data_IF_219079894244
#
_entry.id   IF_219079894244
#
_cell.length_a   1.000
_cell.length_b   1.000
_cell.length_c   1.000
_cell.angle_alpha   90.00
_cell.angle_beta   90.00
_cell.angle_gamma   90.00
#
_symmetry.space_group_name_H-M   'P 1'
#
loop_
_entity.id
_entity.type
_entity.pdbx_description
1 polymer ?
#
# COMPACT_ATOMS: atom_id res chain seq x y z
N UNK A 1 3.90 4.97 -18.25
CA UNK A 1 4.65 5.51 -17.13
C UNK A 1 4.05 4.19 -16.28
N UNK A 2 4.70 3.53 -15.56
CA UNK A 2 4.49 2.21 -14.69
C UNK A 2 3.37 3.00 -13.45
N UNK A 3 2.84 2.33 -12.85
CA UNK A 3 1.87 2.40 -11.73
C UNK A 3 2.25 1.25 -10.80
N UNK A 4 2.46 1.92 -9.42
CA UNK A 4 2.26 1.11 -8.32
C UNK A 4 1.37 1.35 -6.97
N UNK A 5 1.15 0.54 -6.76
CA UNK A 5 0.32 0.80 -5.50
C UNK A 5 1.03 0.47 -3.94
N UNK A 6 1.09 1.16 -3.30
CA UNK A 6 1.56 0.84 -2.21
C UNK A 6 0.79 0.37 -0.62
N UNK A 7 0.59 -0.83 -0.44
CA UNK A 7 0.18 -0.79 1.29
C UNK A 7 0.64 -1.02 2.26
N UNK A 8 0.10 -0.98 3.07
CA UNK A 8 0.89 -0.56 4.55
C UNK A 8 2.11 -1.43 5.50
N UNK A 9 2.26 -2.91 4.62
CA UNK A 9 3.58 -3.72 4.78
C UNK A 9 4.71 -3.17 4.24
N UNK A 10 4.21 -2.62 2.94
CA UNK A 10 5.68 -1.67 2.10
C UNK A 10 5.92 -0.90 2.86
N UNK A 11 5.04 0.48 3.24
CA UNK A 11 5.41 1.84 4.19
C UNK A 11 6.21 1.00 5.43
N UNK A 12 5.04 0.28 6.00
CA UNK A 12 5.99 -0.27 7.67
C UNK A 12 7.47 -1.23 7.37
N UNK A 13 7.58 -1.56 6.06
CA UNK A 13 9.06 -2.03 5.81
C UNK A 13 10.04 -0.77 5.85
N UNK A 14 9.90 0.09 5.25
CA UNK A 14 10.46 1.01 4.80
C UNK A 14 10.94 1.96 6.02
N UNK A 15 9.64 2.26 6.84
CA UNK A 15 9.65 2.87 8.24
C UNK A 15 10.28 2.53 9.13
N UNK A 16 10.56 0.88 8.95
CA UNK A 16 10.91 0.20 10.08
C UNK A 16 12.66 -0.29 9.49
N UNK A 17 12.92 -0.45 8.42
CA UNK A 17 14.20 -0.79 7.99
C UNK A 17 14.01 -1.91 8.06
N UNK A 18 12.97 -2.84 7.76
CA UNK A 18 12.92 -4.42 7.99
C UNK A 18 13.53 -5.08 6.05
N UNK A 19 13.55 -5.94 6.16
CA UNK A 19 14.20 -6.65 4.77
C UNK A 19 13.22 -6.04 3.58
N UNK A 20 13.46 -5.75 2.23
CA UNK A 20 12.75 -5.09 1.23
C UNK A 20 12.79 -3.39 1.52
N UNK A 21 13.54 -3.05 2.24
CA UNK A 21 13.04 -1.43 2.71
C UNK A 21 14.06 -0.88 1.70
N UNK A 22 15.03 -0.97 1.17
CA UNK A 22 15.79 -0.80 0.12
C UNK A 22 15.18 -1.16 -1.29
N UNK A 23 14.58 -2.00 -1.54
CA UNK A 23 13.56 -1.95 -2.56
C UNK A 23 12.37 -0.99 -2.50
N UNK A 24 11.86 -0.84 -1.56
CA UNK A 24 10.83 -0.08 -1.56
C UNK A 24 11.40 1.61 -1.65
N UNK A 25 12.56 2.27 -1.22
CA UNK A 25 13.34 3.13 -1.07
C UNK A 25 13.46 3.40 -2.60
N UNK A 26 14.34 2.60 -3.49
CA UNK A 26 14.00 2.49 -5.04
C UNK A 26 13.25 3.21 -5.67
N UNK A 27 11.93 2.23 -5.67
CA UNK A 27 10.52 2.55 -6.37
C UNK A 27 10.37 3.77 -5.81
N UNK A 28 10.69 4.03 -4.99
CA UNK A 28 9.89 6.11 -3.91
C UNK A 28 10.96 7.08 -5.04
N UNK A 29 12.22 6.67 -4.64
CA UNK A 29 13.13 7.37 -5.82
C UNK A 29 13.35 7.11 -7.11
N UNK A 30 12.97 6.22 -7.83
CA UNK A 30 12.20 6.03 -8.82
C UNK A 30 10.49 6.99 -9.64
N UNK A 31 9.82 7.16 -8.22
CA UNK A 31 9.29 8.43 -8.53
C UNK A 31 9.72 9.74 -8.33
N UNK A 32 10.59 9.88 -7.47
CA UNK A 32 10.66 11.69 -7.22
C UNK A 32 11.45 11.62 -8.77
N UNK A 33 11.75 10.81 -9.38
CA UNK A 33 12.42 11.08 -10.71
C UNK A 33 11.54 11.15 -11.87
N UNK A 34 10.21 10.70 -11.74
CA UNK A 34 9.31 10.87 -12.31
C UNK A 34 9.23 9.78 -13.32
N UNK A 35 9.79 8.40 -13.25
CA UNK A 35 10.28 7.65 -13.89
C UNK A 35 8.70 6.61 -13.71
N UNK A 36 7.85 6.39 -12.46
CA UNK A 36 7.01 5.83 -12.08
C UNK A 36 6.21 6.81 -11.34
N UNK A 37 4.85 6.07 -11.10
CA UNK A 37 3.72 6.58 -10.19
C UNK A 37 3.29 5.67 -9.02
N UNK A 38 3.45 6.58 -8.13
CA UNK A 38 2.80 5.32 -6.41
C UNK A 38 1.55 6.07 -6.36
N UNK A 39 0.73 5.18 -6.03
CA UNK A 39 -0.70 5.35 -5.36
C UNK A 39 -0.95 4.89 -3.66
N UNK A 40 -1.29 5.42 -3.10
CA UNK A 40 -1.22 4.93 -1.84
C UNK A 40 -3.59 4.98 -1.14
N UNK A 41 -4.00 3.76 -0.86
CA UNK A 41 -5.10 4.13 -0.38
C UNK A 41 -5.36 4.75 1.09
N UNK A 42 -6.09 5.87 0.83
CA UNK A 42 -6.14 6.25 2.42
C UNK A 42 -6.44 5.39 3.66
N UNK A 43 -6.96 4.20 3.62
CA UNK A 43 -7.38 3.11 4.15
C UNK A 43 -5.97 2.19 4.82
N UNK A 44 -5.19 2.39 3.89
CA UNK A 44 -4.00 1.77 4.20
C UNK A 44 -3.01 2.41 4.94
N UNK A 45 -2.81 3.95 4.44
CA UNK A 45 -2.05 5.01 5.52
C UNK A 45 -2.95 4.76 6.56
N UNK A 46 -4.20 4.96 6.80
CA UNK A 46 -5.13 5.02 8.09
C UNK A 46 -4.08 3.78 8.96
N UNK A 47 -3.74 2.67 8.56
CA UNK A 47 -3.17 1.21 9.11
C UNK A 47 -1.85 1.59 9.37
N UNK A 48 -1.26 2.31 8.52
CA UNK A 48 0.61 2.83 8.68
C UNK A 48 0.43 3.93 10.49
N UNK A 49 -0.68 4.81 10.22
CA UNK A 49 -0.62 5.36 11.28
C UNK A 49 -1.05 5.25 12.57
N UNK A 50 -2.21 4.43 12.68
CA UNK A 50 -2.38 4.00 14.09
C UNK A 50 -1.49 3.06 14.28
N UNK A 51 -0.59 2.15 13.67
CA UNK A 51 0.54 1.69 13.90
C UNK A 51 1.27 2.18 15.06
N UNK A 52 1.66 2.92 13.71
CA UNK A 52 2.71 4.57 14.73
C UNK A 52 2.43 5.01 15.67
N UNK A 53 1.00 5.00 16.38
CA UNK A 53 0.56 5.99 17.35
C UNK A 53 0.59 4.61 18.20
N UNK A 54 0.48 3.53 18.15
CA UNK A 54 0.27 2.12 19.13
C UNK A 54 1.91 2.30 19.48
N UNK A 55 3.20 2.45 18.56
CA UNK A 55 4.63 2.06 18.68
C UNK A 55 4.82 3.53 19.24
N UNK A 56 4.69 4.58 19.13
CA UNK A 56 5.32 5.89 19.16
C UNK A 56 4.24 7.23 19.96
N UNK A 57 4.89 8.14 20.99
CA UNK A 57 4.14 9.27 21.25
C UNK A 57 2.82 9.53 20.23
N UNK A 58 1.71 10.20 20.24
CA UNK A 58 0.88 10.92 19.14
C UNK A 58 2.12 11.86 18.77
N UNK A 59 3.15 12.78 19.27
CA UNK A 59 3.67 13.74 18.58
C UNK A 59 4.96 13.19 17.49
N UNK A 60 5.66 11.87 18.02
CA UNK A 60 5.92 11.20 17.02
C UNK A 60 5.58 11.17 15.80
N UNK A 61 4.50 10.09 16.42
CA UNK A 61 3.80 9.64 15.06
C UNK A 61 3.03 10.57 13.47
N UNK A 62 2.55 12.00 14.39
CA UNK A 62 2.19 12.70 13.20
C UNK A 62 3.49 13.52 12.95
N UNK A 63 4.63 13.30 13.23
CA UNK A 63 5.92 13.89 12.01
C UNK A 63 5.58 12.40 11.16
N UNK A 64 6.14 11.49 11.32
CA UNK A 64 6.44 10.67 10.52
C UNK A 64 5.16 10.28 9.50
N UNK A 65 4.05 10.79 9.70
CA UNK A 65 2.83 10.74 8.99
C UNK A 65 3.11 12.30 7.83
N UNK A 66 3.32 13.01 8.27
CA UNK A 66 4.02 14.54 7.55
C UNK A 66 5.11 14.49 6.94
N UNK A 67 6.42 13.39 7.06
CA UNK A 67 7.25 13.00 6.40
C UNK A 67 6.84 12.10 5.07
N UNK A 68 6.27 10.97 5.77
CA UNK A 68 5.03 10.26 4.64
C UNK A 68 4.40 10.90 3.33
N UNK A 69 3.63 11.95 3.81
CA UNK A 69 2.89 12.76 2.91
C UNK A 69 4.02 13.96 2.35
N UNK A 70 5.15 13.40 2.42
CA UNK A 70 5.90 14.84 1.77
C UNK A 70 6.65 13.65 0.81
N UNK A 71 6.27 13.00 0.40
CA UNK A 71 6.97 11.71 -0.30
C UNK A 71 6.12 11.88 -1.63
N UNK A 72 6.46 11.63 -2.98
CA UNK A 72 6.23 11.52 -4.15
C UNK A 72 5.00 9.86 -4.29
N UNK A 73 4.17 10.02 -3.44
CA UNK A 73 3.16 9.04 -3.19
C UNK A 73 1.75 9.44 -2.93
N UNK A 74 0.70 9.38 -4.06
CA UNK A 74 -0.37 9.74 -4.15
C UNK A 74 -1.79 9.17 -3.62
N UNK A 75 -2.03 9.90 -2.58
CA UNK A 75 -3.04 9.11 -1.51
C UNK A 75 -4.41 9.35 -1.99
N UNK A 76 -4.99 8.69 -2.48
CA UNK A 76 -6.45 8.23 -2.62
C UNK A 76 -6.95 8.18 -1.47
N UNK A 77 -7.72 9.14 -1.40
CA UNK A 77 -9.05 9.63 -0.53
C UNK A 77 -10.21 8.71 -0.42
N UNK A 78 -10.62 9.00 -1.90
CA UNK A 78 -11.89 8.19 -2.18
C UNK A 78 -11.95 7.06 -2.46
N UNK A 79 -13.79 6.15 -1.79
CA UNK A 79 -14.02 5.21 -2.20
C UNK A 79 -14.74 5.48 -3.35
N UNK A 80 -14.39 5.06 -4.38
CA UNK A 80 -15.12 4.97 -5.90
C UNK A 80 -16.25 3.93 -6.03
N UNK A 81 -17.20 3.84 -6.72
CA UNK A 81 -18.07 2.85 -7.05
C UNK A 81 -17.14 1.67 -7.47
N UNK A 82 -16.31 1.94 -7.92
CA UNK A 82 -15.54 0.46 -8.16
C UNK A 82 -14.62 0.17 -7.72
N UNK A 83 -13.68 0.93 -6.62
CA UNK A 83 -13.13 0.54 -5.51
C UNK A 83 -14.38 -0.36 -4.78
N UNK A 84 -15.32 0.48 -4.11
CA UNK A 84 -16.30 -0.13 -3.23
C UNK A 84 -16.80 -1.70 -3.42
N UNK A 85 -16.98 -2.04 -4.98
CA UNK A 85 -17.65 -2.79 -5.16
C UNK A 85 -16.64 -3.86 -5.18
N UNK A 86 -15.22 -3.91 -5.96
CA UNK A 86 -14.33 -4.79 -5.95
C UNK A 86 -13.46 -5.55 -4.42
N UNK A 87 -13.31 -3.90 -3.36
CA UNK A 87 -12.89 -4.30 -2.21
C UNK A 87 -13.85 -5.04 -1.36
N UNK A 88 -15.39 -4.85 -1.80
CA UNK A 88 -16.23 -6.04 -1.63
C UNK A 88 -16.44 -7.22 -1.65
N UNK A 89 -15.84 -7.52 -2.94
CA UNK A 89 -15.89 -8.91 -3.39
C UNK A 89 -14.49 -9.89 -2.99
N UNK A 90 -13.53 -8.81 -2.82
CA UNK A 90 -12.57 -9.34 -2.31
C UNK A 90 -12.15 -9.89 -0.69
N UNK A 91 -13.19 -8.93 -0.04
CA UNK A 91 -13.16 -9.06 1.28
C UNK A 91 -13.75 -10.32 1.29
N UNK A 92 -14.79 -10.27 0.97
CA UNK A 92 -16.31 -11.83 0.61
C UNK A 92 -15.36 -12.84 0.14
N UNK A 93 -14.44 -13.01 -0.27
CA UNK A 93 -14.21 -13.91 -1.51
C UNK A 93 -13.05 -14.39 -0.74
N UNK A 94 -12.18 -13.96 0.13
CA UNK A 94 -10.88 -14.01 0.63
C UNK A 94 -10.83 -13.73 2.08
N UNK A 95 -9.60 -14.22 3.33
CA UNK A 95 -9.69 -13.62 4.33
C UNK A 95 -8.48 -12.94 4.01
N UNK A 96 -8.75 -11.63 3.79
CA UNK A 96 -8.04 -10.29 4.59
C UNK A 96 -8.00 -9.88 5.15
N UNK A 97 -7.57 -8.75 5.61
CA UNK A 97 -7.71 -7.71 6.64
C UNK A 97 -8.91 -6.15 5.84
N UNK A 98 -9.72 -5.91 6.38
CA UNK A 98 -10.13 -4.55 5.61
C UNK A 98 -9.31 -3.47 5.15
N UNK A 99 -8.62 -3.19 5.65
CA UNK A 99 -7.11 -2.65 4.99
C UNK A 99 -6.44 -2.91 3.64
N UNK A 100 -6.39 -4.14 3.55
CA UNK A 100 -5.82 -5.16 2.37
C UNK A 100 -6.94 -4.65 1.55
N UNK A 101 -8.47 -4.97 1.80
CA UNK A 101 -9.42 -5.12 0.45
C UNK A 101 -9.20 -3.74 -0.56
N UNK A 102 -8.92 -2.70 0.19
CA UNK A 102 -8.70 -1.49 -0.48
C UNK A 102 -7.25 -1.68 -1.37
N UNK A 103 -6.51 -2.19 -0.61
CA UNK A 103 -4.71 -1.79 -1.43
C UNK A 103 -5.13 -2.75 -2.86
N UNK A 104 -5.67 -4.21 -2.37
CA UNK A 104 -5.81 -4.62 -3.63
C UNK A 104 -7.15 -4.59 -4.48
N UNK A 105 -8.08 -3.63 -4.21
CA UNK A 105 -8.97 -3.15 -5.47
C UNK A 105 -8.68 -1.85 -5.95
N UNK A 106 -7.89 -1.54 -5.21
CA UNK A 106 -6.75 -0.03 -5.65
C UNK A 106 -6.21 -0.66 -7.18
N UNK A 107 -5.32 -1.52 -7.19
CA UNK A 107 -4.30 -2.03 -7.55
C UNK A 107 -5.09 -2.87 -8.94
N UNK A 108 -6.39 -3.54 -8.61
CA UNK A 108 -7.30 -4.09 -9.84
C UNK A 108 -8.13 -3.11 -10.77
N UNK A 109 -8.31 -2.18 -9.58
CA UNK A 109 -9.35 -1.35 -10.42
C UNK A 109 -8.30 -0.42 -11.58
N UNK A 110 -7.09 0.23 -10.75
CA UNK A 110 -6.00 1.12 -11.34
C UNK A 110 -5.03 0.70 -12.56
N UNK A 111 -5.06 -1.11 -12.37
CA UNK A 111 -3.98 -1.64 -13.00
C UNK A 111 -2.57 -1.26 -12.87
N UNK A 112 -2.61 -0.97 -11.86
CA UNK A 112 -1.12 -0.97 -10.67
C UNK A 112 -0.56 -1.89 -9.85
N UNK A 113 1.09 -2.28 -10.28
CA UNK A 113 1.22 -3.50 -9.42
C UNK A 113 1.14 -3.30 -7.95
N UNK A 114 0.91 -3.87 -6.99
CA UNK A 114 1.10 -3.94 -5.96
C UNK A 114 2.36 -4.18 -4.99
N UNK A 115 2.65 -3.04 -4.51
CA UNK A 115 3.96 -3.61 -3.49
C UNK A 115 3.78 -3.82 -2.05
N UNK A 116 3.98 -5.35 -2.00
CA UNK A 116 3.82 -5.84 -0.42
C UNK A 116 4.87 -6.60 -0.23
N UNK A 117 4.94 -6.80 1.71
CA UNK A 117 5.39 -8.53 1.25
C UNK A 117 4.73 -9.29 2.16
N UNK A 118 3.35 -9.15 2.04
CA UNK A 118 2.58 -9.99 2.76
C UNK A 118 2.01 -11.22 2.37
N UNK A 119 3.01 -12.57 2.07
CA UNK A 119 2.49 -13.61 1.62
C UNK A 119 1.71 -13.98 2.14
N UNK A 120 1.41 -14.18 3.32
CA UNK A 120 0.68 -14.52 4.53
C UNK A 120 -1.08 -14.69 4.16
N UNK A 121 -1.12 -12.96 3.74
CA UNK A 121 -2.38 -12.76 3.04
C UNK A 121 -2.75 -13.28 1.44
N UNK A 122 -1.60 -12.70 0.63
CA UNK A 122 -1.77 -12.35 -0.92
C UNK A 122 -1.09 -13.92 -1.93
N UNK A 123 -0.89 -14.74 -1.07
CA UNK A 123 0.03 -15.40 -1.94
C UNK A 123 -1.24 -16.78 -2.70
N UNK A 124 -2.32 -16.19 -1.86
CA UNK A 124 -3.91 -17.40 -2.15
C UNK A 124 -4.47 -16.66 -3.28
N UNK A 125 -4.27 -15.24 -3.71
CA UNK A 125 -4.37 -14.42 -4.32
C UNK A 125 -3.90 -14.02 -5.57
N UNK A 126 -2.56 -14.57 -5.77
CA UNK A 126 -1.76 -14.10 -6.67
C UNK A 126 -1.89 -15.63 -7.66
N UNK A 127 -2.24 -14.85 -9.02
CA UNK A 127 -2.44 -15.50 -9.80
C UNK A 127 -4.21 -16.31 -10.49
N UNK A 128 -4.86 -15.79 -9.30
CA UNK A 128 -6.20 -15.75 -8.83
C UNK A 128 -7.12 -14.32 -9.90
N UNK A 129 -6.28 -13.09 -9.25
CA UNK A 129 -7.30 -12.32 -9.58
C UNK A 129 -6.37 -10.91 -10.30
N UNK A 130 -6.55 -10.20 -11.47
CA UNK A 130 -6.60 -9.57 -12.14
C UNK A 130 -5.33 -8.87 -11.43
N UNK A 131 -4.22 -8.98 -10.76
CA UNK A 131 -3.25 -7.73 -9.58
C UNK A 131 -2.10 -8.61 -10.38
N UNK A 132 -1.30 -7.78 -10.41
CA UNK A 132 0.59 -7.84 -10.58
C UNK A 132 0.89 -7.85 -9.15
N UNK A 133 1.69 -8.40 -8.46
CA UNK A 133 2.14 -8.23 -7.46
C UNK A 133 3.96 -7.95 -7.52
N UNK A 134 4.58 -6.89 -6.95
CA UNK A 134 5.83 -6.85 -6.84
C UNK A 134 6.15 -6.86 -5.42
N UNK A 135 6.59 -7.76 -5.20
CA UNK A 135 7.13 -8.54 -3.81
C UNK A 135 8.13 -7.37 -3.24
N UNK A 136 8.69 -7.32 -2.13
CA UNK A 136 9.40 -6.63 -1.82
C UNK A 136 10.71 -7.99 -0.88
N UNK A 137 9.86 -8.79 -0.71
CA UNK A 137 10.87 -10.27 -0.31
C UNK A 137 9.92 -10.90 -0.37
#
# INVERSE_FOLDING_TARGET
MKLYIMDACAMLALLRNEIGADVVADIINAANNNKLKIIMHKANLLEVYYDLVRSFEKSVADKILAEILNRPIEVNSEISDEIFLEAGYLKAKYKISFADSFALAQAKVSGGALITSDHHEFDIIEGKENIEFAWIR
#
